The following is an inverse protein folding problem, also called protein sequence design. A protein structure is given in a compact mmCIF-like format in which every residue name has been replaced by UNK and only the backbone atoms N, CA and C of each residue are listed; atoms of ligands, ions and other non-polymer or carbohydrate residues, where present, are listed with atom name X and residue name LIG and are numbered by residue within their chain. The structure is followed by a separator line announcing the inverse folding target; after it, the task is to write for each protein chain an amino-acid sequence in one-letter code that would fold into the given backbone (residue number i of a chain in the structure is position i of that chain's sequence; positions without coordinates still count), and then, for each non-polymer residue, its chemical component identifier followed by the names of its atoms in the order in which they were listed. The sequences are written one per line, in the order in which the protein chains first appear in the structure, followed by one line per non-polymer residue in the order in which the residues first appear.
data_IF_321484216426
#
_entry.id   IF_321484216426
#
_cell.length_a   1.000
_cell.length_b   1.000
_cell.length_c   1.000
_cell.angle_alpha   90.00
_cell.angle_beta   90.00
_cell.angle_gamma   90.00
#
_symmetry.space_group_name_H-M   'P 1'
#
loop_
_entity.id
_entity.type
_entity.pdbx_description
1 polymer ?
#
# COMPACT_ATOMS: atom_id res chain seq x y z
N UNK A 1 15.89 -4.62 -3.20
CA UNK A 1 14.70 -5.37 -2.78
C UNK A 1 13.18 -4.52 -3.26
N UNK A 2 12.39 -5.72 -3.97
CA UNK A 2 11.36 -5.37 -4.14
C UNK A 2 10.26 -5.75 -3.02
N UNK A 3 9.20 -5.28 -2.96
CA UNK A 3 8.04 -5.81 -1.80
C UNK A 3 6.55 -5.48 -2.36
N UNK A 4 5.98 -6.30 -2.13
CA UNK A 4 4.96 -6.04 -2.26
C UNK A 4 4.10 -6.07 -1.06
N UNK A 5 3.58 -4.95 -1.11
CA UNK A 5 2.28 -4.92 0.72
C UNK A 5 0.74 -5.68 0.08
N UNK A 6 0.21 -6.27 1.06
CA UNK A 6 -1.21 -6.31 0.60
C UNK A 6 -1.95 -5.38 1.55
N UNK A 7 -2.78 -4.90 0.66
CA UNK A 7 -4.12 -3.91 0.28
C UNK A 7 -4.34 -3.70 2.28
N UNK A 8 -4.42 -5.24 2.58
CA UNK A 8 -4.32 -4.38 4.24
C UNK A 8 -3.73 -3.78 4.89
N UNK A 9 -2.48 -4.08 4.42
CA UNK A 9 -1.04 -3.29 4.99
C UNK A 9 -1.23 -2.09 4.97
N UNK A 10 -1.62 -1.45 3.78
CA UNK A 10 -1.58 -0.09 3.39
C UNK A 10 -2.97 0.13 4.22
N UNK A 11 -4.03 0.16 4.24
CA UNK A 11 -5.33 0.63 5.12
C UNK A 11 -4.56 0.78 6.52
N UNK A 12 -4.16 -0.40 6.81
CA UNK A 12 -3.88 -0.07 8.50
C UNK A 12 -2.66 0.85 8.86
N UNK A 13 -1.70 0.68 7.62
CA UNK A 13 -0.67 2.66 7.34
C UNK A 13 -1.69 3.78 7.84
N UNK A 14 -3.00 3.83 7.25
CA UNK A 14 -3.89 4.91 6.89
C UNK A 14 -3.99 5.11 8.58
N UNK A 15 -4.89 3.71 9.19
CA UNK A 15 -5.29 3.85 10.28
C UNK A 15 -4.69 4.31 11.55
N UNK A 16 -3.55 3.58 11.35
CA UNK A 16 -2.63 4.07 12.76
C UNK A 16 -1.23 4.32 12.30
N UNK A 17 -1.16 5.74 12.28
CA UNK A 17 -0.27 6.81 12.11
C UNK A 17 1.09 6.22 13.38
N UNK A 18 2.14 5.70 12.76
CA UNK A 18 3.51 5.35 14.02
C UNK A 18 3.31 3.90 14.11
N UNK A 19 2.75 2.76 13.44
CA UNK A 19 2.45 1.80 13.95
C UNK A 19 3.70 1.46 12.82
N UNK A 20 3.08 -0.46 12.65
CA UNK A 20 4.51 -0.87 11.88
C UNK A 20 4.19 -0.82 10.63
N UNK A 21 2.68 -1.05 10.03
CA UNK A 21 2.54 -0.94 8.66
C UNK A 21 2.84 0.81 8.06
N UNK A 22 2.70 1.84 8.66
CA UNK A 22 3.24 3.15 8.47
C UNK A 22 4.61 2.91 8.33
N UNK A 23 5.20 2.30 9.20
CA UNK A 23 6.66 2.42 9.18
C UNK A 23 6.83 2.02 7.75
N UNK A 24 6.58 1.09 7.72
CA UNK A 24 7.07 0.02 6.15
C UNK A 24 6.67 1.11 5.19
N UNK A 25 5.27 1.85 5.17
CA UNK A 25 5.21 3.01 4.06
C UNK A 25 6.25 3.90 3.92
N UNK A 26 6.70 4.61 5.25
CA UNK A 26 7.50 5.68 4.86
C UNK A 26 8.85 5.28 4.34
N UNK A 27 9.13 3.80 4.97
CA UNK A 27 10.40 3.34 4.61
C UNK A 27 10.88 2.96 3.08
N UNK A 28 9.37 3.35 2.17
CA UNK A 28 9.61 2.89 0.83
C UNK A 28 8.98 4.46 0.43
N UNK A 29 8.90 5.48 1.01
CA UNK A 29 8.74 6.67 0.52
C UNK A 29 10.18 7.29 1.10
N UNK A 30 11.24 6.89 2.19
CA UNK A 30 12.59 7.55 1.64
C UNK A 30 13.13 6.08 0.70
N UNK A 31 12.70 5.24 0.28
CA UNK A 31 13.42 4.76 -1.03
C UNK A 31 14.55 3.26 -0.58
N UNK A 32 13.72 3.10 0.40
CA UNK A 32 14.70 1.76 1.22
C UNK A 32 14.47 0.92 0.30
N UNK A 33 13.41 0.41 -0.64
CA UNK A 33 13.23 -0.68 -1.62
C UNK A 33 12.38 -0.40 -2.61
N UNK A 34 11.88 -1.04 -3.46
CA UNK A 34 10.78 -0.34 -4.96
C UNK A 34 9.63 -1.20 -4.02
N UNK A 35 8.34 -0.76 -4.30
CA UNK A 35 7.26 -1.07 -3.98
C UNK A 35 6.50 -1.31 -5.37
N UNK A 36 6.42 -3.07 -5.26
CA UNK A 36 5.56 -3.50 -6.47
C UNK A 36 3.98 -3.46 -5.56
N UNK A 37 3.04 -2.46 -6.86
CA UNK A 37 2.26 -3.00 -6.97
C UNK A 37 1.31 -3.32 -8.15
N UNK A 38 -0.25 -3.09 -8.17
CA UNK A 38 -0.70 -3.12 -9.49
C UNK A 38 -1.98 -2.14 -10.14
N UNK A 39 -2.54 -2.08 -10.90
CA UNK A 39 -3.81 -1.01 -10.97
C UNK A 39 -4.99 -2.00 -10.32
N UNK A 40 -5.10 -3.49 -10.14
CA UNK A 40 -6.15 -4.01 -9.62
C UNK A 40 -5.52 -3.73 -7.77
N UNK A 41 -4.59 -3.20 -7.56
CA UNK A 41 -4.22 -3.19 -6.22
C UNK A 41 -4.98 -1.59 -6.08
N UNK A 42 -4.74 -0.86 -6.84
CA UNK A 42 -4.83 0.51 -6.24
C UNK A 42 -6.21 0.84 -6.33
N UNK A 43 -7.33 0.44 -7.20
CA UNK A 43 -8.62 -0.09 -7.02
C UNK A 43 -9.06 -0.52 -6.15
N UNK A 44 -8.46 -1.71 -5.92
CA UNK A 44 -8.96 -2.37 -4.68
C UNK A 44 -9.13 -1.19 -3.49
N UNK A 45 -7.87 -0.92 -3.22
CA UNK A 45 -7.72 0.19 -1.85
C UNK A 45 -8.40 1.18 -2.18
N UNK A 46 -9.03 2.16 -3.49
CA UNK A 46 -9.65 2.98 -3.47
C UNK A 46 -11.20 2.21 -2.77
N UNK A 47 -11.57 1.07 -3.21
CA UNK A 47 -12.65 0.53 -3.16
C UNK A 47 -12.97 0.28 -1.68
N UNK A 48 -12.19 -0.21 -1.37
CA UNK A 48 -11.86 -0.30 0.26
C UNK A 48 -12.03 0.88 1.14
N UNK A 49 -11.33 1.59 0.98
CA UNK A 49 -11.40 2.75 1.69
C UNK A 49 -12.91 3.83 1.54
N UNK A 50 -13.89 3.07 1.08
CA UNK A 50 -14.71 3.65 0.43
C UNK A 50 -16.14 3.10 1.38
N UNK A 51 -15.67 2.17 2.12
CA UNK A 51 -16.41 1.32 3.07
C UNK A 51 -16.93 2.20 4.22
N UNK A 52 -18.34 2.09 4.55
CA UNK A 52 -18.72 2.96 5.64
C UNK A 52 -18.01 2.65 7.28
N UNK A 53 -17.49 1.94 7.48
CA UNK A 53 -16.56 1.48 8.77
C UNK A 53 -15.57 2.15 8.42
N UNK A 54 -14.64 2.27 7.47
CA UNK A 54 -13.12 2.78 6.81
C UNK A 54 -13.85 4.08 6.82
N UNK A 55 -14.67 4.58 5.94
CA UNK A 55 -14.83 5.97 5.29
C UNK A 55 -14.95 6.81 6.71
N UNK A 56 -15.34 6.58 7.96
CA UNK A 56 -15.55 7.12 8.86
C UNK A 56 -14.13 7.58 9.66
N UNK A 57 -13.13 6.81 9.69
CA UNK A 57 -11.84 6.86 10.21
C UNK A 57 -10.60 7.07 9.20
N UNK A 58 -11.09 7.12 8.07
CA UNK A 58 -9.40 7.43 7.08
C UNK A 58 -9.83 8.65 6.09
N UNK A 59 -9.04 10.02 6.53
CA UNK A 59 -9.09 10.87 6.37
C UNK A 59 -8.88 10.89 4.37
N UNK A 60 -9.84 11.43 4.20
CA UNK A 60 -10.03 10.93 1.84
C UNK A 60 -8.39 11.83 1.59
N UNK A 61 -7.73 12.71 2.23
CA UNK A 61 -6.24 13.65 1.50
C UNK A 61 -5.35 12.18 2.00
N UNK A 62 -5.37 11.58 3.11
CA UNK A 62 -4.60 10.81 3.19
C UNK A 62 -4.56 9.51 2.02
N UNK A 63 -5.71 9.10 1.81
CA UNK A 63 -6.27 8.12 1.03
C UNK A 63 -5.56 8.41 -0.36
N UNK A 64 -5.95 9.72 -0.77
CA UNK A 64 -5.94 9.96 -2.18
C UNK A 64 -4.29 10.19 -2.23
N UNK A 65 -3.55 10.78 -1.69
CA UNK A 65 -2.00 10.62 -1.45
C UNK A 65 -1.25 9.84 -1.37
N UNK A 66 -2.11 8.66 -0.41
CA UNK A 66 -1.27 7.49 -0.97
C UNK A 66 -1.05 7.12 -2.02
N UNK A 67 -2.07 6.38 -2.53
CA UNK A 67 -2.85 5.60 -3.87
C UNK A 67 -1.67 7.03 -5.27
N UNK A 68 -1.95 8.34 -5.25
CA UNK A 68 -1.17 9.64 -5.92
C UNK A 68 0.54 9.04 -6.14
N UNK A 69 0.56 8.58 -4.48
CA UNK A 69 2.34 8.56 -4.50
C UNK A 69 2.75 6.89 -4.71
N UNK A 70 2.31 5.49 -4.69
CA UNK A 70 1.84 4.39 -5.30
C UNK A 70 2.10 4.95 -6.84
N UNK A 71 1.00 4.94 -7.39
CA UNK A 71 0.52 5.27 -9.19
C UNK A 71 1.99 5.95 -9.74
N UNK A 72 2.60 6.68 -8.91
CA UNK A 72 3.87 7.84 -9.70
C UNK A 72 5.13 7.24 -9.45
N UNK A 73 5.81 6.64 -8.30
CA UNK A 73 6.33 5.74 -7.68
C UNK A 73 6.91 4.51 -7.77
N UNK A 74 5.72 3.44 -7.37
CA UNK A 74 5.60 2.21 -7.63
C UNK A 74 6.05 1.88 -9.04
N UNK A 75 6.74 0.28 -8.84
CA UNK A 75 6.56 -0.41 -9.56
C UNK A 75 5.51 -0.99 -10.57
N UNK A 76 5.21 -1.17 -11.71
CA UNK A 76 3.81 -1.90 -11.82
C UNK A 76 3.77 -2.56 -12.76
N UNK A 77 3.18 -4.13 -11.88
CA UNK A 77 3.35 -5.29 -12.64
C UNK A 77 2.46 -5.60 -12.86
N UNK A 78 1.96 -6.44 -14.47
CA UNK A 78 0.82 -6.85 -14.75
C UNK A 78 1.01 -8.09 -14.80
N UNK A 79 2.10 -8.92 -14.30
CA UNK A 79 2.12 -10.33 -14.01
C UNK A 79 2.89 -10.44 -13.36
N UNK A 80 2.57 -11.12 -12.09
CA UNK A 80 3.50 -11.49 -11.34
C UNK A 80 4.70 -12.04 -11.36
N UNK A 81 6.08 -11.54 -11.80
CA UNK A 81 7.44 -12.24 -11.68
C UNK A 81 7.73 -12.39 -10.22
N UNK A 82 7.69 -13.20 -9.71
CA UNK A 82 8.04 -13.09 -8.14
C UNK A 82 10.10 -13.72 -8.60
N UNK A 83 10.35 -12.50 -8.45
CA UNK A 83 12.31 -12.86 -8.26
C UNK A 83 12.62 -13.44 -6.73
N UNK A 84 13.86 -13.79 -6.67
CA UNK A 84 13.93 -13.95 -5.12
C UNK A 84 14.24 -13.34 -4.33
N UNK A 85 14.41 -11.36 -4.82
CA UNK A 85 14.81 -10.62 -4.38
C UNK A 85 13.45 -9.77 -3.82
N UNK A 86 12.00 -10.40 -4.39
CA UNK A 86 10.79 -9.83 -3.88
C UNK A 86 10.71 -10.53 -2.50
N UNK A 87 9.84 -9.83 -1.69
CA UNK A 87 9.11 -10.14 -0.52
C UNK A 87 7.75 -9.54 -0.40
N UNK A 88 6.97 -10.73 0.05
CA UNK A 88 5.73 -10.04 0.57
C UNK A 88 4.87 -10.32 1.62
N UNK A 89 4.29 -8.88 2.14
CA UNK A 89 3.90 -8.11 3.15
C UNK A 89 2.79 -8.78 3.24
N UNK A 90 2.00 -8.86 4.11
CA UNK A 90 0.18 -9.39 4.23
C UNK A 90 0.44 -9.46 5.80
N UNK A 91 -1.52 -9.34 6.29
CA UNK A 91 -2.13 -9.52 7.31
C UNK A 91 -2.80 -10.13 7.72
N UNK A 92 -2.60 -11.10 8.85
CA UNK A 92 -4.02 -12.31 8.84
C UNK A 92 -4.85 -10.83 9.61
N UNK A 93 -6.16 -11.12 9.24
CA UNK A 93 -7.12 -10.01 9.75
C UNK A 93 -7.55 -10.72 10.75
#
# INVERSE_FOLDING_TARGET
MRVVLDTNILVSALIYPRGAPDAIYRAWRAHRFDLVTSTTQLEELRRVSRYPKLRSILPPHRVGAMINNMRKASVAEQLPTWGHDTKVYFTYA
#
